data_IF_594958572519
#
_entry.id   IF_594958572519
#
_cell.length_a   1.000
_cell.length_b   1.000
_cell.length_c   1.000
_cell.angle_alpha   90.00
_cell.angle_beta   90.00
_cell.angle_gamma   90.00
#
_symmetry.space_group_name_H-M   'P 1'
#
loop_
_entity.id
_entity.type
_entity.pdbx_description
1 polymer ?
#
# COMPACT_ATOMS: atom_id res chain seq x y z
N UNK A 1 0.74 28.95 -15.12
CA UNK A 1 -0.38 28.67 -14.36
C UNK A 1 0.46 28.25 -13.29
N UNK A 2 0.62 29.53 -12.31
CA UNK A 2 0.38 28.67 -11.25
C UNK A 2 -0.37 27.71 -10.01
N UNK A 3 0.23 26.66 -10.14
CA UNK A 3 -0.53 25.24 -9.75
C UNK A 3 -0.51 25.49 -8.10
N UNK A 4 -0.98 26.29 -7.32
CA UNK A 4 -0.88 26.17 -5.67
C UNK A 4 -0.88 25.13 -5.13
N UNK A 5 0.07 24.86 -4.58
CA UNK A 5 0.02 23.71 -3.81
C UNK A 5 -0.67 23.38 -2.32
N UNK A 6 -0.80 22.36 -1.93
CA UNK A 6 -1.51 22.90 -0.14
C UNK A 6 -0.35 22.39 0.08
N UNK A 7 -0.31 23.20 1.57
CA UNK A 7 0.52 22.97 2.59
C UNK A 7 0.94 21.33 3.22
N UNK A 8 0.14 20.46 3.36
CA UNK A 8 -0.48 19.14 3.42
C UNK A 8 -0.05 18.26 2.11
N UNK A 9 0.26 19.00 1.38
CA UNK A 9 0.49 18.01 -0.39
C UNK A 9 1.88 17.23 -0.04
N UNK A 10 2.13 16.16 -0.51
CA UNK A 10 3.68 15.49 -0.42
C UNK A 10 4.75 16.13 -1.17
N UNK A 11 4.38 17.22 -1.96
CA UNK A 11 5.42 18.10 -2.59
C UNK A 11 5.67 19.53 -2.03
N UNK A 12 4.58 19.20 -0.84
CA UNK A 12 5.23 21.13 -0.16
C UNK A 12 6.41 20.67 0.54
N UNK A 13 6.73 19.21 0.79
CA UNK A 13 7.81 19.55 1.82
C UNK A 13 9.01 18.41 1.39
N UNK A 14 10.18 18.27 1.51
CA UNK A 14 11.61 17.79 0.93
C UNK A 14 11.10 16.14 1.41
N UNK A 15 11.57 15.32 0.74
CA UNK A 15 11.12 13.56 1.07
C UNK A 15 12.55 13.77 2.71
N UNK A 16 11.35 13.15 3.27
CA UNK A 16 12.44 13.14 4.76
C UNK A 16 11.91 10.85 5.24
N UNK A 17 12.42 10.43 5.88
CA UNK A 17 12.64 9.24 6.37
C UNK A 17 11.27 8.97 7.33
N UNK A 18 10.78 9.97 7.65
CA UNK A 18 9.31 10.15 8.70
C UNK A 18 8.49 9.40 7.78
N UNK A 19 8.39 9.49 6.04
CA UNK A 19 7.35 9.68 5.12
C UNK A 19 7.61 7.92 4.70
N UNK A 20 8.22 7.33 5.39
CA UNK A 20 8.25 5.96 5.30
C UNK A 20 6.84 5.31 6.13
N UNK A 21 6.87 6.18 6.84
CA UNK A 21 5.37 5.68 8.04
C UNK A 21 4.40 5.42 7.02
N UNK A 22 4.11 5.77 6.01
CA UNK A 22 2.95 5.55 5.27
C UNK A 22 3.13 3.95 4.57
N UNK A 23 4.30 3.27 4.59
CA UNK A 23 4.37 2.18 4.18
C UNK A 23 4.33 1.14 5.10
N UNK A 24 3.73 1.61 6.54
CA UNK A 24 3.29 1.11 7.91
C UNK A 24 2.17 0.98 7.77
N UNK A 25 1.41 1.60 7.35
CA UNK A 25 0.16 1.93 7.03
C UNK A 25 -0.53 0.89 5.83
N UNK A 26 -0.40 0.34 5.97
CA UNK A 26 -0.73 -1.09 5.23
C UNK A 26 0.28 -2.11 5.35
N UNK A 27 0.84 -3.30 4.06
CA UNK A 27 1.52 -4.21 4.72
C UNK A 27 2.91 -4.07 5.06
N UNK A 28 3.40 -2.83 5.18
CA UNK A 28 4.73 -2.73 5.37
C UNK A 28 5.27 -3.25 6.71
N UNK A 29 6.41 -3.76 7.14
CA UNK A 29 7.16 -4.39 8.33
C UNK A 29 8.36 -3.65 8.31
N UNK A 30 8.49 -3.34 9.68
CA UNK A 30 9.45 -3.07 10.74
C UNK A 30 10.08 -3.86 11.47
N UNK A 31 11.39 -4.09 11.63
CA UNK A 31 11.49 -5.20 12.45
C UNK A 31 13.12 -4.47 12.88
N UNK A 32 13.01 -4.22 14.83
CA UNK A 32 14.05 -3.56 15.41
C UNK A 32 15.69 -4.45 15.32
N UNK A 33 16.91 -4.30 15.19
CA UNK A 33 17.77 -5.02 15.97
C UNK A 33 18.55 -4.94 17.29
N UNK A 34 17.87 -5.59 18.44
CA UNK A 34 18.23 -4.38 19.51
C UNK A 34 17.38 -3.52 19.38
N UNK A 35 18.23 -2.48 20.14
CA UNK A 35 17.77 -0.96 20.57
C UNK A 35 19.13 -0.42 19.95
N UNK A 36 19.69 -0.69 18.84
CA UNK A 36 20.65 0.17 17.81
C UNK A 36 20.05 0.36 16.54
N UNK A 37 19.27 -0.42 15.73
CA UNK A 37 18.91 -0.11 14.25
C UNK A 37 17.40 -0.79 14.33
N UNK A 38 16.65 -0.45 13.16
CA UNK A 38 15.93 -0.94 12.27
C UNK A 38 15.83 -1.74 10.90
N UNK A 39 14.85 -2.07 10.45
CA UNK A 39 14.52 -3.09 8.99
C UNK A 39 13.13 -2.41 8.46
N UNK A 40 13.19 -1.58 7.54
CA UNK A 40 11.49 -1.72 6.71
C UNK A 40 11.36 -2.38 5.39
N UNK A 41 10.58 -3.32 5.85
CA UNK A 41 10.37 -3.94 4.45
C UNK A 41 8.86 -3.63 3.99
N UNK A 42 8.57 -4.15 2.55
CA UNK A 42 7.12 -4.17 2.06
C UNK A 42 7.35 -5.32 1.01
N UNK A 43 6.03 -6.12 0.85
CA UNK A 43 5.78 -6.79 -0.03
C UNK A 43 4.65 -6.38 -0.70
N UNK A 44 5.30 -6.13 -2.45
CA UNK A 44 4.04 -5.93 -3.13
C UNK A 44 3.60 -6.74 -4.23
N UNK A 45 2.36 -6.58 -4.71
CA UNK A 45 1.78 -7.33 -5.40
C UNK A 45 2.64 -7.29 -7.04
N UNK A 46 2.65 -6.21 -7.63
CA UNK A 46 3.21 -5.94 -8.86
C UNK A 46 4.52 -5.60 -9.26
N UNK A 47 5.15 -6.13 -10.01
CA UNK A 47 7.19 -5.82 -9.56
C UNK A 47 7.03 -4.01 -9.94
N UNK A 48 6.37 -3.31 -10.62
CA UNK A 48 6.50 -2.02 -10.99
C UNK A 48 6.75 -0.99 -9.69
N UNK A 49 5.52 -1.56 -8.82
CA UNK A 49 5.86 -1.15 -7.18
C UNK A 49 7.21 -0.84 -6.98
N UNK A 50 7.63 -2.14 -6.74
CA UNK A 50 9.11 -2.59 -5.89
C UNK A 50 10.05 -1.67 -6.82
N UNK A 51 10.21 -1.08 -7.75
CA UNK A 51 10.93 -0.50 -8.67
C UNK A 51 10.76 0.88 -8.69
N UNK A 52 9.49 1.52 -8.15
CA UNK A 52 9.01 3.13 -7.86
C UNK A 52 9.70 3.07 -6.36
N UNK A 53 9.31 2.07 -5.87
CA UNK A 53 9.27 2.01 -4.13
C UNK A 53 11.24 2.09 -3.77
N UNK A 54 11.52 1.41 -4.27
CA UNK A 54 13.39 1.62 -4.13
C UNK A 54 13.78 3.21 -4.23
N UNK A 55 12.99 3.33 -5.92
CA UNK A 55 13.66 5.25 -6.01
C UNK A 55 12.96 5.96 -5.06
N UNK A 56 11.81 5.90 -4.34
CA UNK A 56 11.28 6.50 -3.26
C UNK A 56 11.71 6.56 -1.89
N UNK A 57 12.51 5.42 -1.73
CA UNK A 57 13.60 5.20 -0.62
C UNK A 57 14.63 5.65 -1.13
N UNK A 58 14.97 5.71 -2.08
CA UNK A 58 16.42 6.56 -2.14
C UNK A 58 16.11 7.69 -1.93
N UNK A 59 15.01 8.66 -2.63
CA UNK A 59 15.03 10.12 -2.37
C UNK A 59 15.10 10.87 -0.97
N UNK A 60 14.45 9.38 -0.24
CA UNK A 60 14.27 9.64 1.66
C UNK A 60 15.62 9.40 1.98
N UNK A 61 16.83 9.68 1.25
CA UNK A 61 18.09 8.97 2.16
C UNK A 61 18.17 7.29 2.57
N UNK A 62 16.91 6.24 2.29
CA UNK A 62 17.13 5.33 2.45
C UNK A 62 17.42 4.33 1.38
N UNK A 63 18.26 3.84 1.38
CA UNK A 63 18.92 2.18 0.50
C UNK A 63 18.05 1.14 0.65
N UNK A 64 17.10 0.78 -0.81
CA UNK A 64 16.72 -0.17 -0.45
C UNK A 64 16.72 -1.28 -1.65
N UNK A 65 16.79 -2.68 -1.35
CA UNK A 65 17.08 -3.47 -2.67
C UNK A 65 15.21 -4.63 -2.63
N UNK A 66 15.39 -4.80 -3.89
CA UNK A 66 14.33 -5.73 -4.38
C UNK A 66 14.90 -7.06 -4.39
N UNK A 67 13.99 -7.81 -3.33
CA UNK A 67 14.56 -9.13 -3.14
C UNK A 67 12.86 -9.79 -3.20
N UNK A 68 12.68 -11.44 -3.14
CA UNK A 68 11.78 -12.64 -3.31
C UNK A 68 11.49 -12.68 -2.13
N UNK A 69 10.33 -12.46 -1.32
CA UNK A 69 9.44 -12.85 -0.45
C UNK A 69 9.33 -14.44 -0.41
N UNK A 70 8.96 -15.15 0.91
CA UNK A 70 8.79 -16.47 1.18
C UNK A 70 7.58 -16.43 0.71
N UNK A 71 6.43 -15.96 -0.04
CA UNK A 71 5.20 -16.00 -1.09
C UNK A 71 5.50 -15.53 -2.41
N UNK A 72 6.39 -15.98 -2.65
CA UNK A 72 7.17 -15.21 -3.86
C UNK A 72 7.18 -13.83 -4.66
N UNK A 73 5.88 -13.28 -4.18
CA UNK A 73 6.30 -11.57 -4.33
C UNK A 73 7.24 -10.92 -4.23
N UNK A 74 7.60 -9.64 -4.93
CA UNK A 74 8.67 -8.91 -4.80
C UNK A 74 8.67 -8.35 -3.75
N UNK A 75 9.63 -8.15 -2.85
CA UNK A 75 9.69 -7.45 -1.31
C UNK A 75 11.10 -6.32 -1.64
N UNK A 76 10.43 -4.90 -1.01
CA UNK A 76 11.17 -3.82 -1.10
C UNK A 76 12.07 -3.93 0.27
N UNK A 77 13.55 -4.06 0.28
CA UNK A 77 13.81 -3.73 1.58
C UNK A 77 15.17 -3.49 2.42
N UNK A 78 15.07 -2.30 3.34
CA UNK A 78 16.64 -1.89 3.84
C UNK A 78 17.73 -2.58 4.67
N UNK A 79 18.65 -2.28 4.48
CA UNK A 79 19.37 -2.87 5.41
C UNK A 79 18.92 -2.37 6.81
N UNK A 80 19.98 -3.15 7.98
CA UNK A 80 19.47 -2.81 9.29
C UNK A 80 20.17 -1.35 9.55
N UNK A 81 19.55 -0.23 9.43
CA UNK A 81 20.12 1.07 9.91
C UNK A 81 19.56 2.12 11.34
N UNK A 82 20.66 2.72 11.95
CA UNK A 82 20.70 3.62 13.17
C UNK A 82 19.22 4.48 12.84
N UNK A 83 18.89 5.68 11.93
CA UNK A 83 18.26 6.57 11.63
C UNK A 83 16.56 5.88 11.59
N UNK A 84 16.55 4.29 11.23
CA UNK A 84 15.36 3.46 11.32
C UNK A 84 14.56 3.29 12.52
N UNK A 85 15.26 3.68 13.72
CA UNK A 85 15.16 3.24 15.09
C UNK A 85 14.29 3.90 15.65
N UNK A 86 14.16 4.99 15.37
CA UNK A 86 13.30 6.46 16.15
C UNK A 86 11.45 5.36 15.16
N UNK A 87 11.83 5.66 14.44
CA UNK A 87 10.40 5.06 13.57
C UNK A 87 10.05 3.48 13.95
N UNK A 88 10.62 2.63 14.41
CA UNK A 88 10.88 1.50 14.48
C UNK A 88 9.86 1.64 16.26
N UNK A 89 10.70 2.28 17.34
CA UNK A 89 10.42 2.65 18.21
C UNK A 89 8.89 3.15 18.95
N UNK A 90 8.13 3.99 17.69
CA UNK A 90 7.38 4.09 17.59
C UNK A 90 5.79 3.41 17.33
N UNK A 91 6.33 2.58 16.44
CA UNK A 91 5.10 1.88 16.00
C UNK A 91 5.40 0.45 16.05
N UNK A 92 6.66 -0.31 16.72
CA UNK A 92 5.86 -1.37 17.19
C UNK A 92 5.91 -1.48 18.41
N UNK A 93 5.10 -2.45 19.28
CA UNK A 93 4.17 -2.68 20.77
C UNK A 93 5.62 -3.44 21.15
N UNK A 94 6.25 -2.30 22.43
CA UNK A 94 7.09 -2.88 23.26
C UNK A 94 6.07 -4.01 24.61
N UNK A 95 6.46 -5.18 24.50
CA UNK A 95 5.93 -6.06 25.61
C UNK A 95 4.38 -6.16 25.76
N UNK A 96 3.79 -5.48 25.11
CA UNK A 96 1.87 -5.57 25.07
C UNK A 96 1.91 -6.82 23.93
N UNK A 97 1.43 -8.19 24.55
CA UNK A 97 0.33 -8.83 24.08
C UNK A 97 -0.81 -8.19 23.30
N UNK A 98 -1.09 -7.72 22.23
CA UNK A 98 -1.83 -6.69 21.35
C UNK A 98 -3.45 -8.05 21.53
N UNK A 99 -3.98 -7.47 20.80
CA UNK A 99 -5.61 -8.23 21.18
C UNK A 99 -5.04 -9.45 19.84
N UNK A 100 -5.72 -10.76 20.54
CA UNK A 100 -5.05 -12.33 19.96
C UNK A 100 -5.52 -12.37 18.86
N UNK A 101 -6.31 -11.07 17.94
CA UNK A 101 -6.23 -11.14 16.57
C UNK A 101 -5.05 -10.55 15.51
N UNK A 102 -3.77 -9.99 16.36
CA UNK A 102 -2.96 -8.57 15.99
C UNK A 102 -1.93 -9.13 16.17
N UNK A 103 -1.27 -9.82 14.39
CA UNK A 103 -0.36 -10.57 15.08
C UNK A 103 1.30 -10.02 13.97
N UNK A 104 0.69 -8.61 13.61
CA UNK A 104 1.78 -7.86 12.70
C UNK A 104 2.93 -7.55 13.97
N UNK A 105 2.47 -7.39 15.03
CA UNK A 105 3.58 -6.67 16.05
C UNK A 105 3.29 -5.12 16.13
N UNK A 106 2.88 -4.68 15.03
CA UNK A 106 2.45 -2.55 14.68
C UNK A 106 1.13 -2.28 15.29
N UNK A 107 1.49 -1.20 15.77
CA UNK A 107 0.27 0.15 16.29
C UNK A 107 0.65 1.36 15.66
N UNK A 108 -0.25 1.76 15.38
CA UNK A 108 -0.96 3.25 15.13
C UNK A 108 -0.17 3.63 15.90
N UNK A 109 1.16 4.69 16.09
CA UNK A 109 1.39 5.30 17.24
C UNK A 109 0.45 6.31 18.01
N UNK A 110 0.24 6.45 18.73
CA UNK A 110 -0.22 7.81 19.86
C UNK A 110 0.05 9.31 19.33
N UNK A 111 -1.01 10.68 19.09
CA UNK A 111 -0.89 11.26 18.03
C UNK A 111 0.15 11.34 16.85
N UNK A 112 -0.42 10.05 16.22
CA UNK A 112 -0.31 10.13 14.89
C UNK A 112 -0.86 10.75 13.55
N UNK A 113 -0.35 11.74 13.30
CA UNK A 113 -0.60 12.73 12.08
C UNK A 113 -0.31 11.95 10.68
N UNK A 114 -1.09 11.63 9.73
CA UNK A 114 -0.82 11.30 8.44
C UNK A 114 -0.43 12.47 7.72
N UNK A 115 0.59 12.92 7.03
CA UNK A 115 1.24 13.86 6.08
C UNK A 115 0.77 13.28 4.42
N UNK A 116 0.63 13.84 3.80
CA UNK A 116 0.55 14.00 2.10
C UNK A 116 1.87 12.91 1.59
N UNK A 117 3.12 13.10 2.08
CA UNK A 117 4.30 12.23 2.11
C UNK A 117 3.68 11.27 2.26
N UNK A 118 3.36 10.80 3.84
CA UNK A 118 3.03 9.31 4.06
C UNK A 118 2.02 9.13 3.14
N UNK A 119 0.86 9.48 2.86
CA UNK A 119 -0.11 9.42 2.23
C UNK A 119 0.28 8.52 0.79
N UNK A 120 1.33 9.27 0.16
CA UNK A 120 1.96 9.11 -1.29
C UNK A 120 2.68 7.87 -0.65
N UNK A 121 3.51 7.36 0.22
CA UNK A 121 3.87 6.19 0.87
C UNK A 121 2.74 4.73 0.17
N UNK A 122 2.22 5.21 1.28
CA UNK A 122 0.84 4.26 1.47
C UNK A 122 -0.22 4.08 -0.23
N UNK A 123 -0.39 5.04 -0.97
CA UNK A 123 -0.88 4.51 -2.25
C UNK A 123 0.10 4.30 -3.36
N UNK A 124 1.33 4.13 -3.10
CA UNK A 124 2.58 3.41 -3.76
C UNK A 124 2.55 1.97 -3.86
N UNK A 125 2.62 1.82 -2.06
CA UNK A 125 2.42 0.20 -1.71
C UNK A 125 1.15 -0.68 -1.96
N UNK A 126 0.12 0.42 -1.42
CA UNK A 126 -1.10 -0.51 -1.68
C UNK A 126 -2.24 0.37 -1.75
N UNK A 127 -2.00 1.18 -2.80
CA UNK A 127 -3.12 2.02 -3.41
C UNK A 127 -3.37 1.35 -4.65
N UNK A 128 -5.01 1.31 -5.00
CA UNK A 128 -5.60 0.79 -6.02
C UNK A 128 -6.81 1.61 -6.62
N UNK A 129 -7.61 1.73 -8.36
CA UNK A 129 -8.18 2.44 -8.02
C UNK A 129 -9.45 1.06 -7.95
N UNK A 130 -10.60 1.33 -7.37
CA UNK A 130 -11.88 0.72 -7.29
C UNK A 130 -12.89 1.24 -8.03
N UNK A 131 -13.89 0.46 -8.09
CA UNK A 131 -15.85 -0.34 -8.88
C UNK A 131 -15.85 1.78 -8.71
N UNK A 132 -15.83 1.78 -7.36
CA UNK A 132 -16.76 3.41 -6.90
C UNK A 132 -15.95 4.19 -5.74
N UNK A 133 -14.50 4.48 -7.13
CA UNK A 133 -13.71 4.88 -5.65
C UNK A 133 -11.95 4.69 -5.75
N UNK A 134 -11.32 4.82 -4.93
CA UNK A 134 -9.89 4.37 -4.56
C UNK A 134 -9.85 3.14 -3.55
N UNK A 135 -9.20 2.66 -3.23
CA UNK A 135 -8.63 2.02 -2.15
C UNK A 135 -7.52 1.85 -1.39
N UNK A 136 -6.76 2.29 -0.34
CA UNK A 136 -5.74 1.97 0.43
C UNK A 136 -5.76 0.88 0.82
N UNK A 137 -5.02 -0.12 0.52
CA UNK A 137 -4.67 -1.43 1.59
C UNK A 137 -4.25 -0.88 2.91
N UNK A 138 -5.03 -2.10 3.86
CA UNK A 138 -4.44 -2.16 5.20
C UNK A 138 -3.58 -3.67 5.77
N UNK A 139 -3.21 -3.62 6.46
CA UNK A 139 -2.32 -4.98 7.13
C UNK A 139 -3.78 -5.60 7.53
N UNK A 140 -4.08 -6.75 6.61
CA UNK A 140 -4.98 -7.50 7.46
C UNK A 140 -4.33 -8.37 8.87
N UNK A 141 -2.97 -8.01 8.97
CA UNK A 141 -2.39 -8.83 10.28
C UNK A 141 -2.89 -7.67 11.55
N UNK A 142 -3.13 -6.80 11.40
CA UNK A 142 -3.11 -5.69 11.91
C UNK A 142 -4.86 -5.35 12.12
N UNK A 143 -5.08 -5.63 12.41
CA UNK A 143 -6.76 -5.05 12.20
C UNK A 143 -7.26 -4.16 13.46
N UNK A 144 -6.28 -3.58 14.76
CA UNK A 144 -6.73 -3.06 15.61
C UNK A 144 -6.29 -1.77 14.76
N UNK A 145 -5.28 -1.54 13.85
CA UNK A 145 -4.84 -0.14 13.15
C UNK A 145 -5.56 0.53 11.77
N UNK A 146 -6.88 -0.52 12.42
CA UNK A 146 -7.65 0.21 11.06
C UNK A 146 -8.47 1.03 11.00
N UNK A 147 -9.18 0.97 12.17
CA UNK A 147 -10.16 2.38 12.53
C UNK A 147 -9.32 3.88 12.30
N UNK A 148 -8.44 3.64 13.51
CA UNK A 148 -7.06 4.89 13.66
C UNK A 148 -6.83 5.01 12.24
N UNK A 149 -6.38 4.36 11.24
CA UNK A 149 -5.80 4.71 10.03
C UNK A 149 -6.72 5.73 9.29
N UNK A 150 -8.17 4.92 9.32
CA UNK A 150 -9.55 5.96 8.70
C UNK A 150 -9.54 7.22 9.70
N UNK A 151 -9.74 7.30 10.37
CA UNK A 151 -9.59 8.72 11.57
C UNK A 151 -8.29 9.54 11.15
N UNK A 152 -7.44 9.12 10.76
CA UNK A 152 -5.98 9.99 10.40
C UNK A 152 -6.00 10.35 9.16
N UNK A 153 -7.20 9.72 8.16
CA UNK A 153 -7.13 10.48 6.64
C UNK A 153 -8.27 12.16 7.17
N UNK A 154 -8.81 12.01 8.07
CA UNK A 154 -10.06 13.15 8.52
C UNK A 154 -9.24 14.71 8.70
N UNK A 155 -8.41 14.68 9.43
CA UNK A 155 -7.75 15.69 9.25
C UNK A 155 -7.05 16.63 8.24
N UNK A 156 -7.09 15.72 6.97
CA UNK A 156 -6.69 15.95 5.34
C UNK A 156 -7.66 15.83 4.94
N UNK A 157 -8.72 16.34 5.13
CA UNK A 157 -9.94 16.44 4.67
C UNK A 157 -10.67 15.33 3.84
N UNK A 158 -9.78 14.28 3.64
CA UNK A 158 -10.59 12.53 3.19
C UNK A 158 -11.12 11.91 4.43
N UNK A 159 -12.62 12.21 3.86
CA UNK A 159 -13.40 10.96 4.60
C UNK A 159 -13.53 9.88 3.92
N UNK A 160 -13.18 8.52 4.62
CA UNK A 160 -12.82 7.22 3.80
C UNK A 160 -13.56 6.67 4.71
N UNK A 161 -13.99 4.80 4.43
CA UNK A 161 -14.02 4.06 5.19
C UNK A 161 -13.66 2.74 5.09
N UNK A 162 -14.16 1.68 5.42
CA UNK A 162 -13.14 0.50 6.02
C UNK A 162 -14.18 -0.09 4.73
N UNK A 163 -13.80 -1.53 4.08
CA UNK A 163 -14.50 -2.05 2.84
C UNK A 163 -15.07 -3.48 4.22
N UNK A 164 -16.34 -3.05 3.79
CA UNK A 164 -16.65 -4.19 4.65
C UNK A 164 -16.58 -5.76 4.53
N UNK A 165 -16.75 -6.72 5.38
CA UNK A 165 -16.60 -7.76 5.84
C UNK A 165 -16.49 -9.02 4.46
N UNK A 166 -17.19 -8.82 3.60
CA UNK A 166 -17.20 -9.44 2.31
C UNK A 166 -16.14 -8.97 1.31
N UNK A 167 -15.49 -8.12 1.56
CA UNK A 167 -14.06 -7.74 1.19
C UNK A 167 -12.93 -8.41 0.98
N UNK A 168 -12.65 -9.04 -0.08
CA UNK A 168 -11.65 -10.22 -0.12
C UNK A 168 -10.33 -9.77 0.34
N UNK A 169 -9.80 -8.41 0.82
CA UNK A 169 -8.56 -7.89 1.23
C UNK A 169 -9.14 -6.61 1.99
N UNK A 170 -8.90 -6.43 3.22
CA UNK A 170 -9.04 -5.05 3.94
C UNK A 170 -8.56 -3.71 3.49
N UNK A 171 -9.23 -3.07 2.80
CA UNK A 171 -8.99 -1.70 2.99
C UNK A 171 -9.30 -0.34 3.06
N UNK A 172 -8.84 0.85 3.36
CA UNK A 172 -9.89 1.72 3.13
C UNK A 172 -10.42 2.72 1.92
N UNK A 173 -11.60 2.61 1.81
CA UNK A 173 -11.85 2.84 0.71
C UNK A 173 -12.34 4.52 0.98
N UNK A 174 -12.17 5.60 -0.34
CA UNK A 174 -12.28 6.73 -0.60
C UNK A 174 -13.10 6.83 -1.53
N UNK A 175 -14.32 7.55 -1.17
CA UNK A 175 -15.43 7.40 -2.41
C UNK A 175 -16.18 8.65 -2.88
N UNK A 176 -16.32 9.56 -3.95
CA UNK A 176 -16.78 10.68 -4.28
C UNK A 176 -15.58 11.91 -4.73
N UNK A 177 -15.90 12.43 -6.00
CA UNK A 177 -15.10 13.14 -6.40
C UNK A 177 -14.30 14.10 -6.16
N UNK A 178 -15.04 14.82 -4.65
CA UNK A 178 -14.36 16.01 -4.65
C UNK A 178 -13.41 14.95 -3.29
N UNK A 179 -13.73 14.25 -2.96
CA UNK A 179 -12.65 13.36 -1.88
C UNK A 179 -11.58 13.13 -2.82
N UNK A 180 -11.92 11.97 -3.88
CA UNK A 180 -10.47 11.93 -4.98
C UNK A 180 -10.07 13.07 -5.27
N UNK A 181 -10.27 14.26 -5.91
CA UNK A 181 -9.18 15.27 -5.91
C UNK A 181 -8.51 15.50 -4.46
N UNK A 182 -8.93 15.80 -3.72
CA UNK A 182 -8.48 16.19 -2.20
C UNK A 182 -7.29 14.65 -2.55
N UNK A 183 -7.75 13.92 -2.10
CA UNK A 183 -6.46 12.95 -1.96
C UNK A 183 -5.31 12.64 -2.97
N UNK A 184 -5.75 12.95 -4.32
CA UNK A 184 -4.88 13.90 -5.65
C UNK A 184 -4.27 14.69 -5.43
N UNK A 185 -4.56 16.00 -4.53
CA UNK A 185 -4.18 17.17 -4.20
C UNK A 185 -2.95 17.10 -3.05
N UNK A 186 -3.04 15.89 -2.34
CA UNK A 186 -2.32 15.32 -1.26
C UNK A 186 -0.98 14.78 -1.47
N UNK A 187 -1.43 13.77 -2.60
CA UNK A 187 -0.14 12.67 -2.75
C UNK A 187 0.60 13.40 -4.03
N UNK A 188 0.13 14.04 -4.90
CA UNK A 188 0.69 14.85 -6.05
C UNK A 188 0.60 13.96 -7.03
N UNK A 189 1.19 14.17 -8.08
CA UNK A 189 1.23 13.25 -9.41
C UNK A 189 1.79 11.96 -9.70
N UNK A 190 0.88 11.22 -10.17
CA UNK A 190 1.99 9.58 -10.14
C UNK A 190 3.04 9.73 -10.40
N UNK A 191 3.94 8.70 -10.41
CA UNK A 191 5.76 8.56 -10.56
C UNK A 191 5.51 7.83 -11.83
N UNK A 192 6.17 7.81 -12.59
CA UNK A 192 6.42 7.19 -13.66
C UNK A 192 6.16 5.58 -13.69
N UNK A 193 5.25 5.18 -14.35
CA UNK A 193 4.47 3.71 -14.09
C UNK A 193 3.66 3.16 -12.76
N UNK A 194 3.16 4.13 -12.14
CA UNK A 194 1.94 3.89 -11.50
C UNK A 194 0.93 4.68 -12.07
N UNK A 195 0.79 4.80 -12.90
CA UNK A 195 -0.31 5.99 -13.61
C UNK A 195 -1.87 5.34 -13.43
N UNK A 196 -1.54 3.61 -14.03
CA UNK A 196 -2.65 2.73 -13.52
C UNK A 196 -3.01 2.71 -11.97
N UNK A 197 -2.40 3.14 -11.25
CA UNK A 197 -2.36 2.43 -9.77
C UNK A 197 -2.93 3.69 -9.12
N UNK A 198 -3.07 5.38 -9.85
CA UNK A 198 -3.22 6.15 -9.02
C UNK A 198 -4.58 6.42 -9.14
N UNK A 199 -5.12 7.52 -8.04
CA UNK A 199 -6.51 7.87 -7.97
C UNK A 199 -7.05 8.80 -9.17
N UNK A 200 -8.36 8.04 -10.02
CA UNK A 200 -8.92 8.76 -11.58
C UNK A 200 -8.57 7.90 -12.56
N UNK A 201 -7.21 6.59 -12.19
CA UNK A 201 -7.38 6.17 -13.16
C UNK A 201 -8.65 5.28 -13.30
N UNK A 202 -8.96 4.84 -14.70
CA UNK A 202 -9.98 3.99 -14.92
C UNK A 202 -9.89 2.26 -14.43
N UNK A 203 -10.45 1.76 -13.39
CA UNK A 203 -10.43 0.55 -12.47
C UNK A 203 -10.08 -0.88 -13.79
N UNK A 204 -9.11 -1.59 -13.66
CA UNK A 204 -8.95 -2.64 -14.57
C UNK A 204 -9.80 -3.50 -15.22
N UNK A 205 -9.79 -3.42 -16.18
CA UNK A 205 -11.17 -4.37 -16.89
C UNK A 205 -10.47 -5.69 -16.18
N UNK A 206 -11.79 -6.33 -15.54
CA UNK A 206 -11.28 -7.81 -15.23
C UNK A 206 -11.90 -8.53 -16.73
N UNK A 207 -10.34 -8.91 -16.91
CA UNK A 207 -10.57 -9.80 -18.05
C UNK A 207 -11.31 -11.44 -17.36
N UNK A 208 -12.62 -11.26 -17.84
CA UNK A 208 -13.05 -12.53 -18.19
C UNK A 208 -12.31 -13.75 -18.59
N UNK A 209 -12.54 -14.68 -17.68
CA UNK A 209 -11.89 -15.93 -17.74
C UNK A 209 -12.16 -15.96 -18.51
N UNK A 210 -10.75 -17.01 -19.62
CA UNK A 210 -11.01 -17.32 -20.88
C UNK A 210 -11.93 -18.40 -20.87
N UNK A 211 -12.87 -18.49 -21.40
CA UNK A 211 -13.91 -19.78 -21.35
C UNK A 211 -12.92 -21.02 -22.13
N UNK A 212 -12.80 -22.29 -21.81
CA UNK A 212 -11.92 -22.98 -22.12
C UNK A 212 -12.69 -23.82 -23.54
N UNK A 213 -11.44 -23.92 -24.37
CA UNK A 213 -11.97 -24.30 -25.42
C UNK A 213 -13.33 -25.60 -25.69
N UNK A 214 -14.18 -24.90 -26.42
CA UNK A 214 -15.08 -26.00 -26.26
C UNK A 214 -14.69 -27.86 -27.46
N UNK A 215 -14.76 -28.47 -26.54
CA UNK A 215 -13.92 -30.08 -27.02
C UNK A 215 -14.27 -30.14 -28.56
N UNK A 216 -13.10 -30.08 -29.23
CA UNK A 216 -13.36 -30.83 -30.60
C UNK A 216 -13.78 -31.86 -30.70
N UNK A 217 -14.94 -32.68 -31.27
CA UNK A 217 -15.38 -33.40 -31.86
C UNK A 217 -14.94 -34.01 -32.02
N UNK A 218 -14.35 -35.28 -32.16
CA UNK A 218 -13.27 -36.07 -33.33
C UNK A 218 -15.00 -37.07 -33.96
N UNK A 219 -14.61 -37.57 -35.41
CA UNK A 219 -15.83 -37.78 -35.86
C UNK A 219 -15.41 -39.32 -35.42
N UNK A 220 -16.35 -40.22 -35.09
CA UNK A 220 -16.31 -41.07 -35.08
C UNK A 220 -15.58 -42.43 -36.27
N UNK A 221 -14.80 -42.95 -36.03
CA UNK A 221 -14.09 -44.37 -36.83
C UNK A 221 -15.34 -44.73 -37.52
N UNK A 222 -15.93 -45.32 -38.66
CA UNK A 222 -16.87 -45.84 -39.13
C UNK A 222 -15.20 -47.24 -38.89
N UNK A 223 -16.11 -48.21 -38.01
CA UNK A 223 -15.96 -49.74 -38.19
C UNK A 223 -16.57 -50.45 -39.65
N UNK A 224 -16.06 -50.91 -41.02
CA UNK A 224 -16.39 -51.45 -41.42
C UNK A 224 -15.91 -53.07 -41.86
N UNK A 225 -17.16 -53.71 -41.22
CA UNK A 225 -17.37 -55.36 -40.83
C UNK A 225 -17.23 -55.49 -42.57
N UNK A 226 -16.52 -56.68 -43.42
CA UNK A 226 -16.28 -57.66 -43.77
C UNK A 226 -16.18 -59.22 -43.63
#
# INVERSE_FOLDING_TARGET
MDRTISLFSAEASGPGLGDLAGLLCCHGQIAGFGRTAARLSVVVEEPWRAHVLVREFRCRGADAQVSKADCGRPQVRTSFRVDLLPLALRWLREGRAGPAEDDSGKAVPEGFRLSGAMLRMWALAGGRPGTQGYLLGVDPLAPSMHERLVEALTPLGVSAKLTGPKAEVPAVKVTGKRRLEALLELIGEPPPGAEAAWPGAAPPRHSLPHSPPHPVSYPEAVTSTA
#
